data_IF_980093751827
#
_entry.id   IF_980093751827
#
_cell.length_a   1.000
_cell.length_b   1.000
_cell.length_c   1.000
_cell.angle_alpha   90.00
_cell.angle_beta   90.00
_cell.angle_gamma   90.00
#
_symmetry.space_group_name_H-M   'P 1'
#
loop_
_entity.id
_entity.type
_entity.pdbx_description
1 polymer ?
#
# COMPACT_ATOMS: atom_id res chain seq x y z
N UNK A 1 6.73 5.11 -4.17
CA UNK A 1 5.84 6.29 -3.47
C UNK A 1 5.21 7.05 -4.67
N UNK A 2 3.97 7.10 -4.43
CA UNK A 2 3.06 7.51 -5.48
C UNK A 2 2.65 8.91 -5.26
N UNK A 3 2.22 10.06 -5.49
CA UNK A 3 1.47 11.25 -5.16
C UNK A 3 0.79 11.90 -5.95
N UNK A 4 0.08 12.35 -5.77
CA UNK A 4 -1.30 13.23 -6.47
C UNK A 4 -2.34 14.24 -5.45
N UNK A 5 -3.49 14.53 -5.90
CA UNK A 5 -4.03 15.89 -5.24
C UNK A 5 -4.16 14.46 -3.05
N UNK A 6 -5.05 13.79 -3.93
CA UNK A 6 -5.38 13.22 -2.14
C UNK A 6 -4.96 11.48 -2.20
N UNK A 7 -4.01 10.95 -3.01
CA UNK A 7 -3.28 9.59 -2.73
C UNK A 7 -4.16 8.85 -3.24
N UNK A 8 -5.57 9.15 -3.45
CA UNK A 8 -6.66 8.13 -3.90
C UNK A 8 -6.42 7.48 -4.85
N UNK A 9 -6.70 8.75 -6.06
CA UNK A 9 -6.87 7.99 -7.45
C UNK A 9 -5.43 7.08 -7.71
N UNK A 10 -4.23 7.50 -7.39
CA UNK A 10 -3.07 6.94 -7.57
C UNK A 10 -3.41 5.51 -6.85
N UNK A 11 -3.75 5.39 -5.62
CA UNK A 11 -3.90 3.96 -4.88
C UNK A 11 -4.99 3.25 -5.96
N UNK A 12 -5.71 3.87 -6.65
CA UNK A 12 -6.88 2.86 -7.16
C UNK A 12 -6.27 2.79 -7.95
N UNK A 13 -5.54 3.31 -8.97
CA UNK A 13 -4.78 2.89 -10.44
C UNK A 13 -3.51 2.13 -9.73
N UNK A 14 -3.03 1.96 -9.02
CA UNK A 14 -1.68 0.93 -9.15
C UNK A 14 -2.60 -0.56 -8.15
N UNK A 15 -3.49 -0.83 -7.49
CA UNK A 15 -4.07 -1.34 -7.28
C UNK A 15 -4.62 -2.68 -8.36
N UNK A 16 -4.74 -1.93 -9.45
CA UNK A 16 -5.37 -2.50 -10.30
C UNK A 16 -4.40 -3.06 -11.07
N UNK A 17 -2.79 -3.38 -11.06
CA UNK A 17 -1.65 -4.01 -11.48
C UNK A 17 -2.14 -5.34 -10.45
N UNK A 18 -2.01 -6.27 -11.24
CA UNK A 18 -1.87 -7.68 -10.60
C UNK A 18 -0.37 -7.61 -9.83
N UNK A 19 -0.78 -7.90 -8.76
CA UNK A 19 0.43 -8.11 -7.77
C UNK A 19 0.73 -7.13 -6.83
N UNK A 20 0.35 -6.09 -7.05
CA UNK A 20 0.40 -4.43 -6.54
C UNK A 20 -0.30 -4.78 -5.41
N UNK A 21 -0.10 -4.35 -4.04
CA UNK A 21 -0.91 -3.94 -2.77
C UNK A 21 -0.33 -2.37 -2.64
N UNK A 22 -0.92 -1.24 -2.99
CA UNK A 22 -0.85 0.03 -2.59
C UNK A 22 -1.72 0.59 -1.51
N UNK A 23 -1.15 0.91 -0.91
CA UNK A 23 -1.99 1.67 0.65
C UNK A 23 -1.79 3.62 0.73
N UNK A 24 -2.77 4.40 0.96
CA UNK A 24 -2.91 5.45 1.33
C UNK A 24 -2.56 5.62 2.84
N UNK A 25 -0.93 6.48 3.08
CA UNK A 25 -0.74 6.29 4.55
C UNK A 25 -0.82 8.02 5.07
N UNK A 26 -1.43 8.30 6.04
CA UNK A 26 -1.50 9.91 6.06
C UNK A 26 -0.88 10.06 7.60
N UNK A 27 -0.43 8.57 7.68
CA UNK A 27 -0.34 9.36 8.87
C UNK A 27 0.70 8.02 9.48
N UNK A 28 1.41 7.97 10.55
CA UNK A 28 2.84 7.40 11.45
C UNK A 28 1.99 5.74 11.15
N UNK A 29 1.17 5.16 12.28
CA UNK A 29 0.20 4.27 12.29
C UNK A 29 -0.05 3.52 10.60
N UNK A 30 -0.40 3.91 10.01
CA UNK A 30 -0.71 3.84 8.72
C UNK A 30 0.12 3.37 7.86
N UNK A 31 1.28 4.63 8.10
CA UNK A 31 2.41 4.43 6.98
C UNK A 31 3.59 2.73 7.98
N UNK A 32 3.26 2.46 8.62
CA UNK A 32 3.90 1.58 9.61
C UNK A 32 2.99 -0.13 9.41
N UNK A 33 2.12 -0.09 9.60
CA UNK A 33 1.04 -1.19 9.16
C UNK A 33 0.86 -1.57 7.95
N UNK A 34 1.22 -0.53 6.80
CA UNK A 34 1.14 -0.70 5.44
C UNK A 34 1.77 -1.83 5.15
N UNK A 35 3.60 -1.38 5.55
CA UNK A 35 4.28 -2.61 4.99
C UNK A 35 4.36 -3.83 6.68
N UNK A 36 4.62 -3.77 7.57
CA UNK A 36 5.03 -4.79 8.54
C UNK A 36 3.93 -5.29 8.38
N UNK A 37 1.85 -4.95 8.31
CA UNK A 37 0.98 -5.98 8.33
C UNK A 37 0.42 -6.06 7.10
N UNK A 38 0.68 -5.36 5.94
CA UNK A 38 -0.50 -6.08 4.90
C UNK A 38 0.69 -6.16 3.71
N UNK A 39 1.90 -6.35 3.80
CA UNK A 39 3.26 -6.04 2.89
C UNK A 39 3.03 -5.16 1.62
N UNK A 40 2.39 -4.33 1.85
CA UNK A 40 1.82 -3.48 0.69
C UNK A 40 3.63 -2.76 0.22
N UNK A 41 3.78 -2.63 -1.93
CA UNK A 41 4.63 -2.04 -2.12
C UNK A 41 5.04 -0.75 -2.37
N UNK A 42 3.80 -0.15 -2.44
CA UNK A 42 3.96 1.24 -2.61
C UNK A 42 2.89 2.30 -1.98
N UNK A 43 3.53 3.03 -1.54
CA UNK A 43 2.37 4.38 -0.49
C UNK A 43 2.30 5.18 -1.35
N UNK A 44 0.73 5.98 -0.92
CA UNK A 44 0.56 6.58 -1.66
C UNK A 44 0.52 7.84 -0.72
N UNK A 45 0.49 9.17 -1.20
CA UNK A 45 0.42 10.27 -0.47
C UNK A 45 -0.10 11.26 -1.29
N UNK A 46 -1.21 12.29 -0.40
CA UNK A 46 -1.54 13.48 -1.17
C UNK A 46 -0.83 14.46 -0.98
N UNK A 47 -0.46 15.52 -1.85
CA UNK A 47 -0.12 16.35 -1.47
C UNK A 47 -1.01 17.47 -0.90
N UNK A 48 -2.10 17.67 -1.27
CA UNK A 48 -3.36 18.73 -0.55
C UNK A 48 -3.54 17.76 0.84
N UNK A 49 -2.96 17.13 1.61
CA UNK A 49 -3.35 16.18 2.73
C UNK A 49 -2.35 16.17 3.85
N UNK A 50 -1.30 16.36 3.19
CA UNK A 50 -0.28 16.21 4.23
C UNK A 50 0.93 17.18 3.34
N UNK A 51 1.76 18.08 4.42
CA UNK A 51 2.66 19.46 4.08
C UNK A 51 4.53 18.39 4.13
N UNK A 52 5.59 19.00 3.50
CA UNK A 52 6.45 18.41 3.09
C UNK A 52 7.33 17.72 4.68
N UNK A 53 7.38 18.04 5.51
CA UNK A 53 7.74 17.77 6.84
C UNK A 53 6.88 16.35 7.33
N UNK A 54 5.95 16.20 7.45
CA UNK A 54 4.78 15.10 7.61
C UNK A 54 5.00 14.09 6.35
N UNK A 55 5.30 14.42 5.18
CA UNK A 55 5.46 13.57 3.98
C UNK A 55 6.99 12.91 3.97
N UNK A 56 8.00 13.56 4.93
CA UNK A 56 9.05 12.86 4.86
C UNK A 56 9.47 12.18 6.09
N UNK A 57 8.18 12.37 7.12
CA UNK A 57 8.81 11.62 8.44
C UNK A 57 7.38 9.83 8.11
N UNK A 58 7.07 10.49 6.65
CA UNK A 58 6.04 9.00 6.39
C UNK A 58 6.77 8.28 5.69
N UNK A 59 7.55 8.47 4.82
CA UNK A 59 8.56 8.33 4.00
C UNK A 59 9.33 7.67 4.30
N UNK A 60 9.88 8.10 5.82
CA UNK A 60 11.41 7.14 6.37
C UNK A 60 10.73 6.40 7.17
N UNK A 61 9.71 6.46 7.63
CA UNK A 61 9.18 5.06 8.63
C UNK A 61 8.71 4.10 7.63
N UNK A 62 7.82 4.49 6.24
CA UNK A 62 7.99 3.29 5.37
C UNK A 62 9.52 2.44 5.15
N UNK A 63 10.18 3.16 4.77
CA UNK A 63 11.78 2.86 4.47
C UNK A 63 12.19 1.95 5.42
N UNK A 64 12.24 2.54 6.86
CA UNK A 64 12.26 1.35 7.61
C UNK A 64 11.25 0.04 8.04
N UNK A 65 10.46 -0.10 7.28
CA UNK A 65 9.64 -1.26 7.84
C UNK A 65 9.80 -1.92 6.77
N UNK A 66 9.62 -3.57 7.61
CA UNK A 66 9.35 -4.77 6.81
C UNK A 66 8.31 -5.46 6.95
N UNK A 67 8.23 -6.73 5.78
CA UNK A 67 6.70 -7.13 5.97
C UNK A 67 7.14 -8.59 7.66
N UNK A 68 6.41 -7.83 8.47
CA UNK A 68 6.81 -9.10 9.87
C UNK A 68 6.52 -10.31 9.36
N UNK A 69 5.06 -10.10 9.27
CA UNK A 69 4.75 -12.38 8.60
C UNK A 69 3.76 -12.34 9.80
N UNK A 70 4.05 -13.22 10.42
CA UNK A 70 3.45 -14.07 11.46
C UNK A 70 2.04 -14.00 11.57
N UNK A 71 0.91 -13.62 12.18
CA UNK A 71 -0.68 -13.50 12.13
C UNK A 71 -1.17 -12.74 11.07
N UNK A 72 -0.20 -12.01 10.36
CA UNK A 72 -0.66 -11.05 8.94
C UNK A 72 -0.23 -11.52 7.62
N UNK A 73 0.46 -13.04 7.74
CA UNK A 73 0.72 -13.63 6.79
C UNK A 73 -0.64 -13.99 5.86
N UNK A 74 -1.30 -15.13 6.88
CA UNK A 74 -2.40 -15.87 6.13
C UNK A 74 -3.55 -14.21 5.47
N UNK A 75 -3.77 -13.27 5.97
CA UNK A 75 -4.82 -12.17 5.49
C UNK A 75 -3.90 -11.74 3.93
N UNK A 76 -2.88 -11.55 4.18
CA UNK A 76 -1.92 -11.15 3.25
C UNK A 76 -2.05 -11.93 1.64
N UNK A 77 -1.89 -13.23 2.26
CA UNK A 77 -2.34 -14.35 1.22
C UNK A 77 -4.12 -14.64 1.15
N UNK A 78 -4.04 -14.40 1.56
CA UNK A 78 -5.77 -14.35 0.93
C UNK A 78 -6.05 -12.90 0.31
N UNK A 79 -5.49 -12.12 0.39
CA UNK A 79 -5.51 -10.44 -0.69
C UNK A 79 -5.37 -11.21 -2.05
N UNK A 80 -4.24 -12.22 -2.35
CA UNK A 80 -3.36 -12.54 -3.16
C UNK A 80 -4.44 -13.75 -3.61
N UNK A 81 -4.82 -14.16 -3.20
CA UNK A 81 -5.95 -15.51 -3.31
C UNK A 81 -7.07 -15.09 -4.09
N UNK A 82 -7.75 -13.95 -3.87
CA UNK A 82 -8.68 -13.24 -4.34
C UNK A 82 -8.27 -12.12 -5.92
N UNK A 83 -7.04 -11.85 -5.65
CA UNK A 83 -6.57 -11.33 -7.07
C UNK A 83 -6.64 -12.68 -7.68
N UNK A 84 -5.99 -13.59 -7.59
CA UNK A 84 -6.10 -14.80 -8.31
C UNK A 84 -7.23 -15.15 -9.47
N UNK A 85 -8.21 -15.37 -7.88
CA UNK A 85 -9.59 -16.02 -8.64
C UNK A 85 -10.62 -14.96 -9.44
N UNK A 86 -9.86 -13.59 -9.84
CA UNK A 86 -9.91 -12.47 -10.73
C UNK A 86 -9.02 -12.51 -11.80
N UNK A 87 -8.38 -12.88 -11.56
CA UNK A 87 -7.07 -12.08 -12.95
C UNK A 87 -7.29 -13.28 -14.50
N UNK A 88 -7.25 -14.69 -13.78
CA UNK A 88 -7.46 -15.63 -14.65
C UNK A 88 -8.21 -15.92 -15.73
N UNK A 89 -9.33 -15.07 -14.96
CA UNK A 89 -10.44 -14.86 -16.42
C UNK A 89 -10.54 -14.02 -17.24
N UNK A 90 -9.67 -13.00 -17.06
CA UNK A 90 -9.08 -12.33 -18.37
C UNK A 90 -8.13 -13.03 -19.62
N UNK A 91 -7.77 -13.90 -18.90
CA UNK A 91 -6.78 -15.17 -19.62
C UNK A 91 -7.40 -15.74 -20.57
N UNK A 92 -8.75 -15.61 -20.93
CA UNK A 92 -9.34 -16.31 -21.64
C UNK A 92 -9.70 -16.21 -22.41
#
# INVERSE_FOLDING_TARGET
>A
ILLCGTGIGMSICANKVPGVRAAVCHDPFSAERARKSNDAQIMCLGERVVGPELAQCLVDIWLECDFAGGGSAPKVARINELEQEHIHKACV
#
